data_IF_893672812485
#
_entry.id   IF_893672812485
#
_cell.length_a   1.000
_cell.length_b   1.000
_cell.length_c   1.000
_cell.angle_alpha   90.00
_cell.angle_beta   90.00
_cell.angle_gamma   90.00
#
_symmetry.space_group_name_H-M   'P 1'
#
loop_
_entity.id
_entity.type
_entity.pdbx_description
1 polymer ?
#
# COMPACT_ATOMS: atom_id res chain seq x y z
N UNK A 1 -1.06 20.38 18.70
CA UNK A 1 -0.62 19.53 18.09
C UNK A 1 0.64 20.91 17.78
N UNK A 2 0.14 22.20 16.74
CA UNK A 2 1.39 22.77 16.26
C UNK A 2 2.00 23.80 17.31
N UNK A 3 1.88 23.77 18.48
CA UNK A 3 2.65 24.43 19.44
C UNK A 3 3.88 23.50 19.70
N UNK A 4 3.47 22.25 19.88
CA UNK A 4 4.70 21.08 20.29
C UNK A 4 5.43 20.71 18.53
N UNK A 5 5.05 20.77 17.52
CA UNK A 5 5.91 21.18 16.28
C UNK A 5 6.50 22.18 16.59
N UNK A 6 6.19 23.15 16.88
CA UNK A 6 6.93 24.78 16.37
C UNK A 6 8.13 24.69 17.43
N UNK A 7 7.71 23.92 18.82
CA UNK A 7 8.75 23.80 19.75
C UNK A 7 9.82 22.96 19.25
N UNK A 8 9.79 22.22 18.20
CA UNK A 8 10.96 21.22 18.09
C UNK A 8 11.87 21.86 16.91
N UNK A 9 13.18 22.34 16.97
CA UNK A 9 13.68 22.80 15.90
C UNK A 9 14.08 22.15 14.74
N UNK A 10 14.64 20.93 14.74
CA UNK A 10 15.48 20.66 13.84
C UNK A 10 14.57 19.54 13.17
N UNK A 11 13.25 18.47 13.46
CA UNK A 11 12.67 17.58 12.68
C UNK A 11 11.05 16.98 13.46
N UNK A 12 10.03 16.83 12.98
CA UNK A 12 8.96 16.32 13.52
C UNK A 12 8.63 15.13 12.65
N UNK A 13 8.15 14.33 13.22
CA UNK A 13 8.02 12.70 12.73
C UNK A 13 6.26 12.65 12.92
N UNK A 14 5.45 12.51 11.74
CA UNK A 14 4.34 12.47 11.91
C UNK A 14 3.82 10.72 11.59
N UNK A 15 3.03 10.01 12.67
CA UNK A 15 2.99 8.62 12.57
C UNK A 15 0.97 8.67 11.79
N UNK A 16 0.92 8.03 10.53
CA UNK A 16 -0.30 8.16 9.73
C UNK A 16 -0.65 6.72 9.91
N UNK A 17 -1.65 6.65 10.64
CA UNK A 17 -2.72 4.99 10.36
C UNK A 17 -3.80 4.90 9.63
N UNK A 18 -4.36 4.11 8.79
CA UNK A 18 -5.80 4.31 8.65
C UNK A 18 -6.52 3.72 9.55
N UNK A 19 -7.94 3.84 9.04
CA UNK A 19 -9.10 3.93 10.14
C UNK A 19 -8.95 2.22 10.38
N UNK A 20 -9.08 1.33 9.81
CA UNK A 20 -9.41 -0.06 10.27
C UNK A 20 -8.46 -0.10 10.89
N UNK A 21 -6.63 -0.14 10.87
CA UNK A 21 -5.87 -0.11 11.82
C UNK A 21 -5.81 0.74 12.99
N UNK A 22 -6.18 1.89 12.99
CA UNK A 22 -6.34 2.97 14.29
C UNK A 22 -7.36 2.22 14.93
N UNK A 23 -8.91 1.27 14.41
CA UNK A 23 -9.75 1.03 15.27
C UNK A 23 -9.06 -0.38 16.00
N UNK A 24 -8.21 -1.18 15.10
CA UNK A 24 -7.91 -2.44 15.91
C UNK A 24 -6.74 -1.96 16.82
N UNK A 25 -5.95 -0.87 17.15
CA UNK A 25 -4.92 -1.09 17.84
C UNK A 25 -5.95 0.00 19.44
N UNK A 26 -7.22 0.67 19.02
CA UNK A 26 -7.73 1.09 19.70
C UNK A 26 -8.72 -0.11 20.85
N UNK A 27 -8.92 -1.61 19.99
CA UNK A 27 -9.85 -2.50 20.61
C UNK A 27 -9.17 -3.12 21.53
N UNK A 28 -7.69 -3.22 21.24
CA UNK A 28 -6.68 -3.94 22.06
C UNK A 28 -6.25 -2.87 23.49
N UNK A 29 -6.42 -1.65 22.86
CA UNK A 29 -5.96 -0.36 24.43
C UNK A 29 -4.84 -0.13 23.93
N UNK A 30 -4.32 -0.63 22.69
CA UNK A 30 -2.85 -0.73 22.51
C UNK A 30 -2.16 0.96 21.90
N UNK A 31 -1.62 1.21 22.19
CA UNK A 31 -0.75 2.75 21.43
C UNK A 31 0.41 2.09 20.26
N UNK A 32 -0.25 2.85 19.08
CA UNK A 32 1.01 3.47 17.85
C UNK A 32 1.79 3.86 18.05
N UNK A 33 3.22 2.69 18.29
CA UNK A 33 4.63 3.42 18.14
C UNK A 33 5.37 3.70 17.11
N UNK A 34 6.27 4.34 16.77
CA UNK A 34 7.12 4.71 15.10
C UNK A 34 7.86 3.04 15.06
N UNK A 35 7.59 2.22 15.37
CA UNK A 35 8.68 0.79 15.82
C UNK A 35 7.74 0.12 14.75
N UNK A 36 6.43 0.24 15.12
CA UNK A 36 5.52 -0.84 13.95
C UNK A 36 5.23 0.09 12.33
N UNK A 37 6.12 1.11 12.53
CA UNK A 37 5.34 2.01 10.98
C UNK A 37 6.43 1.69 10.25
N UNK A 38 6.14 1.67 8.82
CA UNK A 38 6.91 1.33 8.10
C UNK A 38 7.66 2.41 7.05
N UNK A 39 8.54 2.93 7.49
CA UNK A 39 9.65 3.79 6.65
C UNK A 39 9.22 4.06 5.45
N UNK A 40 8.57 5.03 5.19
CA UNK A 40 8.07 5.12 3.72
C UNK A 40 9.61 6.16 3.14
N UNK A 41 10.74 5.25 2.77
CA UNK A 41 11.46 5.89 1.83
C UNK A 41 10.99 6.80 1.19
N UNK A 42 11.78 7.99 0.90
CA UNK A 42 11.34 8.69 -0.58
C UNK A 42 11.83 8.22 -1.40
N UNK A 43 10.80 7.51 -2.09
CA UNK A 43 11.38 6.91 -3.54
C UNK A 43 11.28 8.13 -3.85
N UNK A 44 12.48 8.03 -4.47
CA UNK A 44 13.48 9.62 -5.51
C UNK A 44 11.60 10.15 -6.61
N UNK A 45 10.74 11.05 -6.07
CA UNK A 45 9.66 11.30 -7.23
C UNK A 45 10.44 11.43 -7.87
N UNK A 46 10.01 10.80 -9.22
CA UNK A 46 10.34 11.18 -10.58
C UNK A 46 9.11 12.59 -11.03
N UNK A 47 9.35 13.71 -10.88
CA UNK A 47 8.54 14.52 -11.30
C UNK A 47 7.31 14.32 -11.51
N UNK A 48 6.43 14.53 -10.55
CA UNK A 48 4.84 14.56 -10.51
C UNK A 48 4.52 15.05 -12.26
N UNK A 49 3.59 14.46 -12.75
CA UNK A 49 3.23 15.45 -14.09
C UNK A 49 2.05 16.16 -13.64
N UNK A 50 2.15 17.67 -13.97
CA UNK A 50 1.68 18.91 -13.48
C UNK A 50 -0.10 18.51 -14.21
N UNK A 51 -1.00 18.55 -14.01
CA UNK A 51 -2.22 18.31 -13.79
C UNK A 51 -2.98 19.08 -15.57
N UNK A 52 -3.17 17.57 -16.63
CA UNK A 52 -3.66 17.49 -17.50
C UNK A 52 -4.95 17.25 -17.27
N UNK A 53 -5.84 18.48 -17.42
CA UNK A 53 -7.26 18.38 -17.31
C UNK A 53 -8.01 16.93 -18.83
N UNK A 54 -8.15 15.96 -18.45
CA UNK A 54 -8.73 15.24 -19.75
C UNK A 54 -9.67 14.60 -18.81
N UNK A 55 -11.00 14.27 -18.52
CA UNK A 55 -12.30 13.35 -18.60
C UNK A 55 -11.92 11.80 -18.68
N UNK A 56 -11.25 10.95 -18.12
CA UNK A 56 -11.71 9.55 -18.40
C UNK A 56 -11.68 8.63 -16.85
N UNK A 57 -12.59 8.61 -16.62
CA UNK A 57 -13.21 6.51 -16.35
C UNK A 57 -12.40 5.61 -15.52
N UNK A 58 -12.63 5.98 -14.36
CA UNK A 58 -13.32 4.69 -13.24
C UNK A 58 -12.06 3.17 -13.35
N UNK A 59 -11.21 2.93 -12.23
CA UNK A 59 -10.77 1.65 -11.58
C UNK A 59 -9.56 1.03 -12.07
N UNK A 60 -8.82 1.16 -11.38
CA UNK A 60 -7.44 -0.06 -11.27
C UNK A 60 -6.72 0.08 -10.46
N UNK A 61 -7.41 -0.92 -9.14
CA UNK A 61 -7.16 -1.51 -8.01
C UNK A 61 -5.52 -2.10 -8.04
N UNK A 62 -4.75 -1.51 -7.44
CA UNK A 62 -2.74 -2.17 -7.75
C UNK A 62 -2.88 -3.40 -7.36
N UNK A 63 -2.78 -4.22 -8.16
CA UNK A 63 -2.08 -5.98 -8.32
C UNK A 63 -2.08 -6.39 -7.01
N UNK A 64 -2.46 -7.30 -6.80
CA UNK A 64 -2.07 -8.71 -6.33
C UNK A 64 -0.87 -9.77 -6.73
N UNK A 65 -0.14 -10.19 -5.65
CA UNK A 65 0.87 -10.76 -6.61
C UNK A 65 0.27 -12.13 -6.76
N UNK A 66 0.03 -12.67 -8.11
CA UNK A 66 0.30 -13.98 -8.53
C UNK A 66 1.51 -15.19 -8.64
N UNK A 67 1.85 -15.83 -7.67
CA UNK A 67 2.73 -16.86 -7.81
C UNK A 67 2.43 -17.55 -9.20
N UNK A 68 3.35 -18.07 -9.86
CA UNK A 68 3.07 -18.53 -10.99
C UNK A 68 3.78 -20.01 -11.60
N UNK A 69 2.68 -20.96 -11.31
CA UNK A 69 2.63 -22.17 -12.75
C UNK A 69 3.85 -22.98 -13.09
N UNK A 70 3.65 -24.30 -13.31
CA UNK A 70 2.83 -24.30 -14.61
C UNK A 70 2.94 -25.88 -14.27
N UNK A 71 1.82 -26.63 -15.27
CA UNK A 71 2.15 -27.88 -16.09
C UNK A 71 1.24 -28.97 -15.79
N UNK A 72 0.29 -29.61 -17.04
CA UNK A 72 -0.42 -30.90 -17.30
C UNK A 72 -0.89 -31.12 -18.48
N UNK A 73 0.20 -31.57 -19.03
CA UNK A 73 0.43 -32.49 -20.52
C UNK A 73 -0.73 -32.70 -20.64
N UNK A 74 -1.87 -32.93 -22.03
CA UNK A 74 -2.99 -33.93 -22.18
C UNK A 74 -1.48 -35.23 -23.41
N UNK A 75 -2.82 -36.55 -22.86
CA UNK A 75 -2.52 -37.73 -24.04
C UNK A 75 -3.44 -38.09 -24.89
N UNK A 76 -3.46 -37.35 -25.89
CA UNK A 76 -3.94 -37.93 -27.28
C UNK A 76 -4.28 -39.51 -27.03
N UNK A 77 -5.44 -40.07 -27.64
CA UNK A 77 -5.58 -41.55 -27.77
C UNK A 77 -7.46 -41.59 -28.43
N UNK A 78 -7.75 -41.75 -29.94
CA UNK A 78 -8.66 -42.93 -30.02
C UNK A 78 -8.19 -43.85 -31.29
N UNK A 79 -8.86 -44.88 -32.05
CA UNK A 79 -10.42 -45.09 -31.66
C UNK A 79 -10.28 -46.56 -31.65
N UNK A 80 -11.82 -47.27 -31.56
CA UNK A 80 -12.07 -48.70 -31.46
C UNK A 80 -12.30 -49.50 -30.47
N UNK A 81 -13.74 -50.23 -30.39
CA UNK A 81 -14.16 -51.21 -30.73
C UNK A 81 -15.69 -51.11 -31.65
#
# INVERSE_FOLDING_TARGET
>A
VVQRIKAVEYETRLLVVDRETDEYFRSLRLTCTEEMAIRMSPAVTAPSPSPSTSKQGNGSVSKRPEISKPIRKPPSRAPKK
#
